data_IF_096005115573
#
_entry.id   IF_096005115573
#
_cell.length_a   1.000
_cell.length_b   1.000
_cell.length_c   1.000
_cell.angle_alpha   90.00
_cell.angle_beta   90.00
_cell.angle_gamma   90.00
#
_symmetry.space_group_name_H-M   'P 1'
#
loop_
_entity.id
_entity.type
_entity.pdbx_description
1 polymer ?
#
# COMPACT_ATOMS: atom_id res chain seq x y z
N UNK A 1 5.91 17.80 1.01
CA UNK A 1 6.53 17.11 1.91
C UNK A 1 7.20 16.16 1.12
N UNK A 2 8.37 15.87 1.11
CA UNK A 2 9.27 15.04 -0.01
C UNK A 2 9.33 13.37 1.01
N UNK A 3 8.78 12.40 0.44
CA UNK A 3 8.81 10.64 0.60
C UNK A 3 7.83 9.93 0.02
N UNK A 4 7.65 9.50 0.71
CA UNK A 4 6.64 7.81 -0.11
C UNK A 4 5.29 7.98 1.27
N UNK A 5 4.15 8.45 0.46
CA UNK A 5 3.00 7.69 1.44
C UNK A 5 1.84 7.10 0.48
N UNK A 6 1.16 7.01 1.33
CA UNK A 6 0.11 6.09 0.59
C UNK A 6 -1.11 6.09 1.36
N UNK A 7 -2.63 5.84 0.90
CA UNK A 7 -3.92 6.09 1.58
C UNK A 7 -4.39 4.31 0.80
N UNK A 8 -5.20 4.02 1.75
CA UNK A 8 -5.76 2.81 1.19
C UNK A 8 -7.45 3.24 1.17
N UNK A 9 -8.47 3.26 0.07
CA UNK A 9 -10.33 3.19 0.26
C UNK A 9 -10.20 2.36 0.00
N UNK A 10 -11.54 1.76 0.80
CA UNK A 10 -12.22 0.57 0.46
C UNK A 10 -13.83 1.27 -0.30
N UNK A 11 -13.55 0.76 -1.70
CA UNK A 11 -14.82 1.73 -2.81
C UNK A 11 -16.13 0.88 -2.46
N UNK A 12 -16.13 -0.74 -2.04
CA UNK A 12 -17.00 -1.13 -1.61
C UNK A 12 -17.77 -0.76 -0.15
N UNK A 13 -17.07 -0.30 0.50
CA UNK A 13 -18.09 0.14 1.55
C UNK A 13 -17.71 1.48 1.68
N UNK A 14 -16.99 2.54 1.08
CA UNK A 14 -17.01 3.43 0.67
C UNK A 14 -16.45 4.86 1.57
N UNK A 15 -15.17 3.97 2.12
CA UNK A 15 -14.64 4.70 3.42
C UNK A 15 -12.89 3.83 3.68
N UNK A 16 -12.12 4.40 4.26
CA UNK A 16 -10.59 4.79 4.34
C UNK A 16 -10.49 2.92 5.14
N UNK A 17 -9.49 2.31 4.53
CA UNK A 17 -9.82 0.78 5.00
C UNK A 17 -8.75 0.90 6.39
N UNK A 18 -9.51 0.98 7.22
CA UNK A 18 -8.35 1.12 8.58
C UNK A 18 -7.45 -0.24 8.87
N UNK A 19 -6.40 -0.41 10.05
CA UNK A 19 -6.13 -1.81 10.44
C UNK A 19 -5.65 -2.37 9.22
N UNK A 20 -5.78 -1.97 7.47
CA UNK A 20 -5.07 -2.65 6.69
C UNK A 20 -3.03 -3.14 7.02
N UNK A 21 -2.60 -4.18 6.51
CA UNK A 21 -1.70 -4.38 7.06
C UNK A 21 -0.80 -4.15 5.87
N UNK A 22 0.05 -3.52 5.31
CA UNK A 22 1.33 -3.51 4.37
C UNK A 22 2.57 -3.75 4.26
N UNK A 23 3.21 -4.20 3.61
CA UNK A 23 4.58 -4.67 3.71
C UNK A 23 4.94 -3.81 2.37
N UNK A 24 6.09 -3.07 3.18
CA UNK A 24 6.99 -2.16 1.58
C UNK A 24 8.31 -2.89 1.71
N UNK A 25 8.76 -3.16 0.45
CA UNK A 25 10.10 -3.88 0.22
C UNK A 25 10.76 -3.08 -0.86
N UNK A 26 11.98 -3.11 -1.09
CA UNK A 26 13.11 -2.94 -1.97
C UNK A 26 13.24 -4.13 -2.97
N UNK A 27 13.04 -3.71 -4.21
CA UNK A 27 13.30 -4.60 -4.90
C UNK A 27 14.72 -4.74 -5.57
N UNK A 28 15.53 -5.74 -5.92
CA UNK A 28 16.80 -5.95 -6.91
C UNK A 28 16.63 -6.77 -7.58
N UNK A 29 15.98 -6.68 -8.77
CA UNK A 29 15.45 -7.39 -9.64
C UNK A 29 14.46 -7.88 -9.34
N UNK A 30 14.63 -9.22 -9.28
CA UNK A 30 13.59 -10.30 -9.17
C UNK A 30 13.43 -10.30 -7.16
N UNK A 31 14.47 -10.56 -6.76
CA UNK A 31 14.77 -10.03 -5.54
C UNK A 31 14.10 -9.12 -4.74
N UNK A 32 13.57 -9.25 -3.19
CA UNK A 32 12.83 -8.58 -2.61
C UNK A 32 13.43 -8.62 -1.36
N UNK A 33 13.52 -7.35 -0.59
CA UNK A 33 14.02 -6.95 0.71
C UNK A 33 13.55 -6.25 1.65
N UNK A 34 12.51 -6.67 2.57
CA UNK A 34 11.67 -6.00 3.47
C UNK A 34 12.36 -5.07 4.34
N UNK A 35 11.83 -3.55 4.08
CA UNK A 35 12.11 -2.63 4.53
C UNK A 35 11.12 -2.29 5.66
N UNK A 36 9.93 -2.91 5.98
CA UNK A 36 9.28 -2.30 7.04
C UNK A 36 7.93 -2.83 6.88
N UNK A 37 6.78 -3.48 7.84
CA UNK A 37 5.41 -3.36 8.20
C UNK A 37 5.02 -2.10 8.39
N UNK A 38 3.71 -1.94 7.53
CA UNK A 38 2.83 -0.88 8.40
C UNK A 38 1.63 -1.14 8.54
N UNK A 39 0.43 -0.66 9.35
CA UNK A 39 -0.56 -0.23 9.28
C UNK A 39 -1.80 0.79 8.48
N UNK A 40 -2.65 0.92 8.00
CA UNK A 40 -3.64 1.61 7.85
C UNK A 40 -4.36 2.31 9.37
N UNK A 41 -4.25 3.37 9.21
CA UNK A 41 -5.02 4.15 10.27
C UNK A 41 -7.03 4.69 10.05
N UNK A 42 -7.23 4.65 11.11
CA UNK A 42 -8.51 5.24 10.99
C UNK A 42 -9.31 6.20 9.26
N UNK A 43 -8.12 6.96 8.65
CA UNK A 43 -7.82 7.57 8.00
C UNK A 43 -7.52 6.72 6.56
N UNK A 44 -7.39 5.70 6.54
CA UNK A 44 -6.87 4.85 6.04
C UNK A 44 -5.01 5.10 5.27
N UNK A 45 -4.57 5.66 5.88
CA UNK A 45 -3.59 6.66 5.89
C UNK A 45 -2.39 5.94 7.15
N UNK A 46 -1.16 6.02 6.59
CA UNK A 46 -0.07 5.50 7.91
C UNK A 46 0.47 7.02 9.07
N UNK A 47 0.31 6.62 10.25
CA UNK A 47 0.48 7.61 11.17
C UNK A 47 2.30 8.00 11.26
N UNK A 48 2.79 9.16 11.91
CA UNK A 48 4.14 9.55 12.17
C UNK A 48 4.56 10.05 10.67
N UNK A 49 3.58 10.18 9.91
CA UNK A 49 4.20 11.11 8.32
C UNK A 49 4.51 10.28 7.06
N UNK A 50 5.36 9.92 6.27
CA UNK A 50 5.55 9.30 5.49
C UNK A 50 6.25 8.16 5.35
N UNK A 51 6.10 6.49 4.62
CA UNK A 51 6.61 5.51 4.88
C UNK A 51 8.27 5.79 4.96
N UNK A 52 8.73 6.13 3.73
CA UNK A 52 10.28 6.59 3.24
C UNK A 52 10.51 7.96 3.37
N UNK A 53 11.21 8.62 4.32
CA UNK A 53 11.63 9.64 4.30
C UNK A 53 13.28 9.75 4.49
N UNK A 54 13.86 11.17 4.38
CA UNK A 54 15.28 11.41 3.98
C UNK A 54 16.18 10.45 3.54
N UNK A 55 17.28 10.11 4.42
CA UNK A 55 18.02 9.12 3.73
C UNK A 55 17.32 7.51 3.20
N UNK A 56 16.54 7.10 4.40
CA UNK A 56 16.24 6.00 3.13
C UNK A 56 15.17 6.20 2.13
N UNK A 57 14.70 7.30 1.59
CA UNK A 57 14.32 7.83 0.48
C UNK A 57 14.91 7.30 -0.50
N UNK A 58 15.39 6.61 -1.45
CA UNK A 58 16.06 6.49 -2.51
C UNK A 58 15.88 6.27 -3.89
N UNK A 59 15.91 6.65 -5.15
CA UNK A 59 15.83 6.25 -6.18
C UNK A 59 16.21 4.77 -6.57
N UNK A 60 15.05 4.36 -6.97
CA UNK A 60 15.08 2.48 -6.75
C UNK A 60 13.53 1.71 -7.10
N UNK A 61 13.34 0.53 -7.45
CA UNK A 61 12.12 -0.24 -7.71
C UNK A 61 11.57 -1.03 -6.07
N UNK A 62 10.60 -0.67 -5.56
CA UNK A 62 9.77 -0.91 -4.43
C UNK A 62 8.80 -1.66 -4.85
N UNK A 63 8.08 -2.04 -3.61
CA UNK A 63 6.82 -3.00 -3.75
C UNK A 63 6.17 -2.39 -2.64
N UNK A 64 4.86 -2.67 -2.83
CA UNK A 64 3.98 -2.50 -1.30
C UNK A 64 3.17 -3.55 -1.90
N UNK A 65 3.07 -4.82 -0.99
CA UNK A 65 2.34 -5.99 -0.40
C UNK A 65 0.99 -5.08 0.35
N UNK A 66 -0.03 -5.22 -0.06
CA UNK A 66 -1.58 -4.31 0.18
C UNK A 66 -2.09 -6.36 0.84
N UNK A 67 -2.26 -6.37 2.51
CA UNK A 67 -2.42 -7.76 2.53
C UNK A 67 -4.40 -7.01 2.71
N UNK A 68 -4.98 -7.27 1.44
CA UNK A 68 -6.21 -7.19 1.32
C UNK A 68 -7.51 -7.99 1.68
N UNK A 69 -7.27 -9.28 1.04
CA UNK A 69 -7.42 -10.56 2.63
C UNK A 69 -7.71 -10.14 3.45
N UNK A 70 -7.27 -10.41 4.41
CA UNK A 70 -7.11 -10.02 6.11
C UNK A 70 -8.20 -9.11 6.15
N UNK A 71 -7.92 -7.78 5.73
CA UNK A 71 -8.97 -6.66 5.78
C UNK A 71 -10.26 -6.90 5.55
N UNK A 72 -10.54 -7.68 4.10
CA UNK A 72 -12.05 -7.60 3.59
C UNK A 72 -12.65 -9.20 4.48
N UNK A 73 -12.26 -9.82 5.18
CA UNK A 73 -12.79 -10.78 5.69
C UNK A 73 -12.95 -10.20 7.16
N UNK A 74 -12.14 -9.54 7.67
CA UNK A 74 -12.28 -8.49 8.91
C UNK A 74 -13.56 -7.75 8.90
N UNK A 75 -14.12 -7.08 7.40
CA UNK A 75 -15.33 -6.41 7.56
C UNK A 75 -16.03 -7.55 7.47
N UNK A 76 -16.04 -8.20 7.40
CA UNK A 76 -17.12 -9.54 7.60
C UNK A 76 -17.82 -9.55 5.75
N UNK A 77 -17.22 -9.21 4.68
CA UNK A 77 -17.37 -9.55 3.47
C UNK A 77 -17.03 -11.20 2.87
N UNK A 78 -18.33 -11.48 2.37
CA UNK A 78 -18.38 -12.43 1.32
C UNK A 78 -17.48 -12.79 0.27
N UNK A 79 -16.11 -13.39 0.84
CA UNK A 79 -14.74 -13.97 -0.27
C UNK A 79 -15.46 -15.14 -0.56
N UNK A 80 -14.66 -15.14 -1.65
CA UNK A 80 -14.36 -16.59 -2.43
C UNK A 80 -13.42 -17.29 -1.42
N UNK A 81 -13.44 -18.89 -1.74
CA UNK A 81 -12.31 -19.44 -0.56
C UNK A 81 -11.53 -19.89 -1.86
N UNK A 82 -10.03 -19.81 -2.14
CA UNK A 82 -9.25 -18.28 -1.38
C UNK A 82 -10.03 -17.28 -2.35
N UNK A 83 -9.45 -16.16 -1.77
CA UNK A 83 -10.35 -14.57 -2.04
C UNK A 83 -9.49 -14.44 -3.87
N UNK A 84 -10.43 -13.89 -4.18
CA UNK A 84 -9.37 -13.32 -6.00
C UNK A 84 -8.88 -12.37 -5.65
N UNK A 85 -8.87 -11.48 -4.57
CA UNK A 85 -7.82 -10.88 -4.06
C UNK A 85 -7.43 -10.45 -2.50
N UNK A 86 -6.40 -11.16 -2.30
CA UNK A 86 -5.42 -11.76 -1.23
C UNK A 86 -4.53 -10.89 -1.07
N UNK A 87 -3.54 -10.90 -1.45
CA UNK A 87 -2.39 -10.11 -1.27
C UNK A 87 -2.20 -9.41 -2.24
N UNK A 88 -2.25 -7.96 -2.70
CA UNK A 88 -2.04 -7.11 -3.70
C UNK A 88 -0.68 -6.89 -3.40
N UNK A 89 0.56 -6.92 -4.48
CA UNK A 89 1.44 -6.35 -4.63
C UNK A 89 1.45 -5.08 -6.32
N UNK A 90 1.47 -3.69 -5.36
CA UNK A 90 2.03 -2.82 -6.10
C UNK A 90 3.37 -2.42 -6.37
N UNK A 91 3.86 -2.79 -7.76
CA UNK A 91 5.67 -2.52 -7.62
C UNK A 91 5.57 -0.96 -8.69
N UNK A 92 6.53 -0.26 -7.87
CA UNK A 92 6.41 1.13 -8.37
C UNK A 92 7.87 1.64 -8.50
N UNK A 93 8.34 2.68 -9.32
CA UNK A 93 10.04 3.02 -9.12
C UNK A 93 9.72 4.77 -8.23
N UNK A 94 10.65 4.98 -7.54
CA UNK A 94 11.20 5.90 -7.57
C UNK A 94 12.51 6.80 -7.93
N UNK A 95 12.13 7.67 -8.71
CA UNK A 95 13.54 8.32 -9.79
C UNK A 95 13.66 9.80 -9.40
N UNK A 96 12.81 10.28 -8.46
CA UNK A 96 13.30 11.84 -7.96
C UNK A 96 13.46 11.31 -6.50
N UNK A 97 14.52 11.77 -5.43
CA UNK A 97 14.32 11.95 -3.96
C UNK A 97 13.92 12.57 -3.32
N UNK A 98 14.13 13.56 -4.50
CA UNK A 98 13.48 15.20 -3.79
C UNK A 98 11.87 15.59 -4.05
N UNK A 99 11.30 14.66 -4.83
CA UNK A 99 9.62 14.80 -4.75
C UNK A 99 8.79 14.09 -3.74
N UNK A 100 7.61 14.23 -3.72
CA UNK A 100 6.83 13.18 -3.32
C UNK A 100 6.09 12.12 -3.92
N UNK A 101 5.93 11.09 -3.30
CA UNK A 101 5.35 10.22 -4.23
C UNK A 101 4.31 9.59 -3.63
N UNK A 102 2.49 9.67 -3.77
CA UNK A 102 1.71 8.77 -3.34
C UNK A 102 1.41 7.88 -4.43
N UNK A 103 1.28 6.45 -3.67
CA UNK A 103 0.99 5.55 -4.12
C UNK A 103 -0.16 4.85 -3.38
N UNK A 104 -1.47 5.17 -3.84
CA UNK A 104 -2.94 4.80 -3.26
C UNK A 104 -3.13 4.09 -3.49
N UNK A 105 -4.00 2.52 -2.68
CA UNK A 105 -4.72 1.81 -3.04
C UNK A 105 -6.63 2.08 -3.28
N UNK A 106 -7.68 1.83 -3.88
CA UNK A 106 -8.84 2.11 -4.19
C UNK A 106 -8.99 0.36 -4.01
N UNK A 107 -9.88 -0.20 -3.40
CA UNK A 107 -9.88 -1.76 -3.08
C UNK A 107 -11.15 -1.83 -3.17
N UNK A 108 -11.63 -2.91 -3.55
CA UNK A 108 -13.02 -3.68 -3.72
C UNK A 108 -12.35 -5.56 -3.24
N UNK A 109 -13.71 -5.92 -3.33
CA UNK A 109 -13.02 -8.05 -3.39
C UNK A 109 -12.77 -7.93 -4.56
N UNK A 110 -13.02 -7.85 -5.84
CA UNK A 110 -13.44 -8.16 -6.91
C UNK A 110 -12.48 -7.23 -8.02
N UNK A 111 -12.11 -6.11 -7.38
CA UNK A 111 -11.06 -5.08 -8.56
C UNK A 111 -10.72 -4.18 -7.61
N UNK A 112 -9.10 -3.64 -7.92
CA UNK A 112 -8.55 -2.62 -7.34
C UNK A 112 -7.74 -1.49 -8.58
N UNK A 113 -7.44 -0.50 -7.76
CA UNK A 113 -6.60 0.83 -8.78
C UNK A 113 -5.60 1.30 -8.11
N UNK A 114 -4.71 1.73 -8.59
CA UNK A 114 -3.62 2.67 -8.58
C UNK A 114 -3.21 3.37 -9.22
N UNK A 115 -2.58 4.51 -8.44
CA UNK A 115 -1.69 5.87 -9.74
C UNK A 115 -0.77 6.29 -9.00
N UNK A 116 0.15 7.38 -9.89
CA UNK A 116 1.06 8.30 -9.19
C UNK A 116 0.31 9.43 -8.60
N UNK A 117 -0.09 9.45 -7.41
CA UNK A 117 -0.45 10.92 -6.60
C UNK A 117 0.73 11.36 -6.40
N UNK A 118 0.50 12.76 -6.29
CA UNK A 118 1.35 14.65 -5.63
C UNK A 118 1.26 13.97 -4.72
#
# INVERSE_FOLDING_TARGET
>A
MTGLTTHVLDTALGRPAAGLRIQLMRMKGEEAELIKTIFTNDDGRVDGGPILVGEEFRVGQYELLFHAGDYLKSQNMALSDPPFLDVIPIRFGISDPQAHYHVPLLLSPYGYSTYRGS
#
